data_IF_692920708570
#
_entry.id   IF_692920708570
#
_cell.length_a   1.000
_cell.length_b   1.000
_cell.length_c   1.000
_cell.angle_alpha   90.00
_cell.angle_beta   90.00
_cell.angle_gamma   90.00
#
_symmetry.space_group_name_H-M   'P 1'
#
loop_
_entity.id
_entity.type
_entity.pdbx_description
1 polymer ?
#
# COMPACT_ATOMS: atom_id res chain seq x y z
N UNK A 1 -14.95 -23.44 -8.24
CA UNK A 1 -13.70 -22.28 -7.61
C UNK A 1 -14.60 -20.67 -7.48
N UNK A 2 -14.79 -20.12 -6.30
CA UNK A 2 -15.38 -18.96 -5.94
C UNK A 2 -14.76 -17.96 -4.90
N UNK A 3 -15.55 -16.85 -4.63
CA UNK A 3 -14.80 -15.86 -3.58
C UNK A 3 -15.39 -16.40 -2.43
N UNK A 4 -14.31 -17.20 -1.09
CA UNK A 4 -15.24 -17.90 -0.23
C UNK A 4 -15.47 -16.66 1.34
N UNK A 5 -14.46 -15.53 1.10
CA UNK A 5 -15.00 -14.86 1.82
C UNK A 5 -14.77 -13.34 1.21
N UNK A 6 -15.49 -12.12 1.88
CA UNK A 6 -15.00 -11.13 1.71
C UNK A 6 -14.57 -10.45 2.95
N UNK A 7 -13.37 -9.26 3.18
CA UNK A 7 -13.20 -8.31 4.33
C UNK A 7 -12.94 -7.47 3.62
N UNK A 8 -13.97 -6.34 5.14
CA UNK A 8 -14.30 -4.51 4.70
C UNK A 8 -14.10 -4.13 5.81
N UNK A 9 -13.28 -2.79 5.24
CA UNK A 9 -12.66 -1.66 6.43
C UNK A 9 -14.15 -1.17 6.57
N UNK A 10 -14.12 -0.90 7.76
CA UNK A 10 -15.27 0.37 8.27
C UNK A 10 -14.83 1.17 9.18
N UNK A 11 -14.07 1.91 9.85
CA UNK A 11 -13.27 2.48 10.75
C UNK A 11 -13.29 3.97 9.96
N UNK A 12 -12.93 4.85 10.84
CA UNK A 12 -12.94 6.36 10.93
C UNK A 12 -11.76 6.96 10.28
N UNK A 13 -10.52 6.34 10.13
CA UNK A 13 -9.52 6.24 9.15
C UNK A 13 -9.92 6.13 7.91
N UNK A 14 -11.19 5.38 7.40
CA UNK A 14 -11.33 5.01 5.98
C UNK A 14 -13.08 6.17 5.82
N UNK A 15 -13.73 6.15 6.52
CA UNK A 15 -15.00 6.44 6.83
C UNK A 15 -15.43 7.70 7.94
N UNK A 16 -15.55 8.72 7.52
CA UNK A 16 -16.14 10.22 8.51
C UNK A 16 -17.20 9.36 9.58
N UNK A 17 -17.95 8.78 8.30
CA UNK A 17 -19.45 8.40 8.84
C UNK A 17 -19.49 7.31 8.80
N UNK A 18 -19.38 6.05 9.54
CA UNK A 18 -19.46 4.47 9.73
C UNK A 18 -21.11 3.87 9.48
N UNK A 19 -21.13 4.89 10.01
CA UNK A 19 -23.23 4.71 9.70
C UNK A 19 -24.16 4.11 8.86
N UNK A 20 -23.50 5.10 7.75
CA UNK A 20 -23.93 4.54 6.29
C UNK A 20 -22.78 5.34 5.26
N UNK A 21 -21.49 3.58 5.40
CA UNK A 21 -20.55 3.29 4.47
C UNK A 21 -20.68 2.87 3.19
N UNK A 22 -20.00 2.47 2.52
CA UNK A 22 -20.12 1.55 1.24
C UNK A 22 -19.73 0.23 1.30
N UNK A 23 -18.80 0.14 2.97
CA UNK A 23 -18.93 -0.92 3.45
C UNK A 23 -19.67 -1.60 3.83
N UNK A 24 -21.07 -0.77 4.45
CA UNK A 24 -22.18 -1.41 4.57
C UNK A 24 -23.06 -2.52 3.95
N UNK A 25 -23.09 -1.50 2.55
CA UNK A 25 -23.63 -1.90 1.52
C UNK A 25 -22.97 -3.37 1.07
N UNK A 26 -21.18 -3.35 1.00
CA UNK A 26 -20.38 -4.11 0.53
C UNK A 26 -20.75 -5.91 1.26
N UNK A 27 -21.25 -5.57 2.75
CA UNK A 27 -21.31 -6.62 3.67
C UNK A 27 -22.92 -7.36 3.42
N UNK A 28 -23.68 -6.53 3.28
CA UNK A 28 -25.44 -6.82 3.24
C UNK A 28 -25.28 -7.48 1.85
N UNK A 29 -24.97 -6.97 0.83
CA UNK A 29 -24.29 -8.08 -0.60
C UNK A 29 -23.47 -9.32 -0.22
N UNK A 30 -22.89 -9.45 0.80
CA UNK A 30 -22.31 -10.75 0.89
C UNK A 30 -23.06 -11.31 1.74
N UNK A 31 -24.00 -10.88 2.43
CA UNK A 31 -24.94 -11.83 3.34
C UNK A 31 -26.21 -12.42 2.39
N UNK A 32 -26.34 -11.65 1.59
CA UNK A 32 -27.55 -11.72 0.36
C UNK A 32 -27.03 -12.61 -0.42
N UNK A 33 -25.72 -12.77 -0.77
CA UNK A 33 -25.17 -13.98 -1.39
C UNK A 33 -24.98 -15.51 -0.93
N UNK A 34 -24.51 -15.37 0.62
CA UNK A 34 -24.38 -16.52 1.31
C UNK A 34 -22.59 -16.41 1.29
N UNK A 35 -22.39 -15.28 1.53
CA UNK A 35 -20.69 -15.46 1.40
C UNK A 35 -20.64 -14.69 2.89
N UNK A 36 -19.49 -15.68 3.55
CA UNK A 36 -18.42 -15.09 4.41
C UNK A 36 -18.59 -13.69 4.70
N UNK A 37 -18.31 -12.42 5.37
CA UNK A 37 -18.23 -11.00 5.62
C UNK A 37 -18.00 -11.02 6.92
N UNK A 38 -16.60 -10.29 7.00
CA UNK A 38 -15.90 -9.99 8.36
C UNK A 38 -15.83 -8.21 8.20
N UNK A 39 -16.17 -7.71 8.95
CA UNK A 39 -15.62 -6.35 9.35
C UNK A 39 -14.18 -6.23 9.67
N UNK A 40 -13.28 -5.53 8.90
CA UNK A 40 -12.23 -5.04 9.78
C UNK A 40 -12.21 -3.79 10.33
N UNK A 41 -11.27 -3.42 11.55
CA UNK A 41 -11.28 -1.70 12.05
C UNK A 41 -10.05 -2.06 12.39
N UNK A 42 -9.45 -0.52 12.34
CA UNK A 42 -8.44 -0.10 12.89
C UNK A 42 -8.97 0.59 14.23
N UNK A 43 -8.30 0.64 15.37
CA UNK A 43 -8.62 1.14 16.56
C UNK A 43 -8.17 2.20 16.31
N UNK A 44 -8.87 3.51 16.30
CA UNK A 44 -8.07 5.25 16.47
C UNK A 44 -7.21 5.26 17.27
N UNK A 45 -5.87 5.19 17.58
CA UNK A 45 -5.50 5.96 19.01
C UNK A 45 -6.21 7.41 19.50
N UNK A 46 -6.99 6.94 20.81
CA UNK A 46 -7.52 7.99 21.24
C UNK A 46 -6.84 8.95 21.53
N UNK A 47 -6.37 10.10 21.15
CA UNK A 47 -6.00 11.55 21.48
C UNK A 47 -5.99 11.86 22.73
N UNK A 48 -5.31 10.98 23.44
CA UNK A 48 -4.85 11.71 25.11
C UNK A 48 -4.06 12.70 24.79
N UNK A 49 -5.04 13.57 24.72
CA UNK A 49 -4.32 15.84 24.78
C UNK A 49 -3.61 15.82 26.37
N UNK A 50 -2.99 14.18 27.28
CA UNK A 50 -2.69 14.96 28.40
C UNK A 50 -1.17 14.18 27.88
N UNK A 51 -0.64 13.76 26.08
CA UNK A 51 0.44 13.20 26.07
C UNK A 51 0.76 14.07 25.53
N UNK A 52 1.03 15.55 24.52
CA UNK A 52 1.33 16.00 23.76
C UNK A 52 2.69 16.86 23.45
N UNK A 53 3.55 15.94 24.67
CA UNK A 53 4.90 16.38 24.87
C UNK A 53 5.90 14.88 24.96
N UNK A 54 5.27 13.41 24.77
CA UNK A 54 6.09 12.81 24.35
C UNK A 54 5.97 12.72 22.88
N UNK A 55 7.05 12.80 22.41
CA UNK A 55 7.74 11.97 21.25
C UNK A 55 7.01 11.11 20.97
N UNK A 56 6.41 10.44 20.46
CA UNK A 56 6.05 9.16 19.67
C UNK A 56 7.20 8.61 19.61
N UNK A 57 8.08 7.76 20.74
CA UNK A 57 8.81 6.94 20.93
C UNK A 57 8.38 5.96 21.02
N UNK A 58 8.04 5.71 19.59
CA UNK A 58 7.70 3.93 19.42
C UNK A 58 8.90 3.12 19.47
N UNK A 59 9.29 3.00 20.94
CA UNK A 59 10.74 2.02 21.19
C UNK A 59 10.76 1.03 21.22
N UNK A 60 9.79 0.28 20.96
CA UNK A 60 10.44 -1.17 21.14
C UNK A 60 9.42 -1.76 19.45
N UNK A 61 10.93 -1.78 18.78
CA UNK A 61 11.12 -2.18 17.49
C UNK A 61 10.44 -3.95 17.32
N UNK A 62 9.70 -4.19 17.66
CA UNK A 62 8.72 -5.40 16.73
C UNK A 62 7.51 -5.91 16.41
N UNK A 63 6.97 -4.65 16.37
CA UNK A 63 6.07 -4.20 15.73
C UNK A 63 5.30 -3.83 14.52
N UNK A 64 4.15 -4.32 13.46
CA UNK A 64 4.42 -3.85 11.94
C UNK A 64 4.61 -2.45 12.21
N UNK A 65 5.43 -2.39 11.26
CA UNK A 65 5.52 -0.22 11.20
C UNK A 65 4.67 0.33 10.05
N UNK A 66 3.84 1.42 10.79
CA UNK A 66 2.76 1.58 10.28
C UNK A 66 3.24 2.52 8.72
N UNK A 67 2.17 2.06 7.24
CA UNK A 67 2.57 1.85 6.38
C UNK A 67 2.09 3.28 5.99
N UNK A 68 2.83 4.61 6.02
CA UNK A 68 2.64 5.72 5.14
C UNK A 68 2.14 5.93 3.52
N UNK A 69 1.35 5.73 3.35
CA UNK A 69 0.91 5.50 1.37
C UNK A 69 -0.15 5.85 1.08
N UNK A 70 -0.47 6.49 0.39
CA UNK A 70 -2.11 7.50 -0.70
C UNK A 70 -1.98 8.69 0.47
N UNK A 71 -3.02 8.82 1.25
CA UNK A 71 -3.50 9.75 1.53
C UNK A 71 -2.69 9.94 3.25
N UNK A 72 -2.19 8.91 3.36
CA UNK A 72 -1.32 8.68 5.11
C UNK A 72 0.16 9.41 4.63
N UNK A 73 0.30 9.57 3.89
CA UNK A 73 2.25 10.04 3.16
C UNK A 73 1.81 11.95 3.26
N UNK A 74 0.46 11.97 3.04
CA UNK A 74 0.22 13.73 3.15
C UNK A 74 -0.29 13.98 4.01
N UNK A 75 -0.95 13.08 4.90
CA UNK A 75 -1.78 14.02 5.99
C UNK A 75 -1.37 13.17 7.34
N UNK A 76 -0.58 12.49 7.58
CA UNK A 76 -0.34 11.61 8.91
C UNK A 76 1.36 11.96 9.12
N UNK A 77 1.94 12.12 8.02
CA UNK A 77 3.25 12.52 8.13
C UNK A 77 3.96 13.25 9.16
N UNK A 78 3.05 14.39 9.23
CA UNK A 78 3.68 15.81 10.44
C UNK A 78 3.67 15.73 11.86
N UNK A 79 5.16 16.14 12.25
CA UNK A 79 5.55 15.47 13.91
C UNK A 79 6.04 14.20 13.54
N UNK A 80 6.13 13.11 12.11
CA UNK A 80 7.07 12.14 12.78
C UNK A 80 8.30 12.15 12.91
N UNK A 81 9.16 11.18 12.97
CA UNK A 81 10.57 11.30 12.79
C UNK A 81 10.97 10.66 11.20
N UNK A 82 12.32 11.73 11.16
CA UNK A 82 12.39 11.21 9.90
C UNK A 82 13.81 10.65 9.36
N UNK A 83 13.75 9.65 8.45
CA UNK A 83 14.83 8.45 8.57
C UNK A 83 15.67 8.98 7.00
N UNK A 84 17.22 8.44 6.65
CA UNK A 84 17.80 8.65 5.38
C UNK A 84 17.85 7.60 4.79
N UNK A 85 16.56 7.70 3.23
CA UNK A 85 16.73 6.48 2.85
C UNK A 85 17.58 5.75 2.21
N UNK A 86 18.66 5.76 2.55
CA UNK A 86 19.73 5.01 2.57
C UNK A 86 19.73 4.00 2.97
N UNK A 87 19.18 3.93 4.61
CA UNK A 87 18.58 2.77 5.50
C UNK A 87 17.52 2.04 5.01
N UNK A 88 16.72 2.29 4.23
CA UNK A 88 15.52 1.68 3.58
C UNK A 88 15.71 0.35 2.61
N UNK A 89 16.73 -0.56 3.23
CA UNK A 89 17.29 -1.33 2.19
C UNK A 89 16.84 -2.93 2.12
N UNK A 90 15.60 -2.85 2.82
CA UNK A 90 14.75 -3.80 2.71
C UNK A 90 12.68 -3.53 2.66
N UNK A 91 12.28 -4.16 1.78
CA UNK A 91 10.82 -3.59 1.94
C UNK A 91 10.35 -4.55 3.38
N UNK A 92 9.53 -3.67 3.79
CA UNK A 92 8.66 -4.16 4.78
C UNK A 92 7.23 -5.53 4.24
N UNK A 93 7.05 -5.71 3.52
CA UNK A 93 5.88 -6.02 3.04
C UNK A 93 6.49 -7.41 2.81
N UNK A 94 7.26 -8.12 2.60
CA UNK A 94 7.57 -9.50 2.86
C UNK A 94 8.50 -9.62 1.61
N UNK A 95 8.47 -11.26 1.20
CA UNK A 95 8.91 -11.41 -0.23
C UNK A 95 7.58 -11.01 -1.00
N UNK A 96 8.25 -10.73 -1.92
CA UNK A 96 7.58 -9.45 -3.37
C UNK A 96 7.68 -10.83 -5.03
N UNK A 97 8.50 -11.50 -4.80
CA UNK A 97 9.05 -12.21 -5.80
C UNK A 97 8.03 -13.86 -5.62
N UNK A 98 6.86 -14.15 -4.20
CA UNK A 98 6.46 -15.25 -3.94
C UNK A 98 5.48 -14.61 -3.40
N UNK A 99 4.60 -13.88 -4.06
CA UNK A 99 3.50 -13.41 -3.25
C UNK A 99 2.09 -14.18 -2.86
N UNK A 100 1.78 -13.91 -1.82
CA UNK A 100 0.35 -15.00 -1.06
C UNK A 100 -0.59 -13.99 -1.71
N UNK A 101 -0.64 -13.26 -1.80
CA UNK A 101 -2.15 -12.46 -2.80
C UNK A 101 -1.60 -11.50 -3.86
N UNK A 102 -2.72 -10.60 -4.32
CA UNK A 102 -2.85 -9.47 -5.75
C UNK A 102 -4.11 -8.52 -4.98
N UNK A 103 -3.49 -7.48 -5.26
CA UNK A 103 -4.72 -6.52 -6.03
C UNK A 103 -5.06 -6.39 -7.00
N UNK A 104 -6.31 -6.34 -7.16
CA UNK A 104 -7.49 -6.06 -8.14
C UNK A 104 -7.76 -4.71 -8.33
N UNK A 105 -7.78 -3.33 -8.89
CA UNK A 105 -8.63 -2.44 -8.69
C UNK A 105 -9.36 -2.52 -9.88
N UNK A 106 -10.42 -1.46 -10.20
CA UNK A 106 -11.88 -1.52 -10.88
C UNK A 106 -11.34 -0.98 -12.51
N UNK A 107 -10.27 -1.40 -12.37
CA UNK A 107 -9.84 -0.81 -13.94
C UNK A 107 -8.86 -1.78 -14.33
N UNK A 108 -8.85 -2.80 -13.80
CA UNK A 108 -8.39 -4.31 -13.89
C UNK A 108 -6.78 -4.11 -13.84
N UNK A 109 -6.16 -3.07 -13.02
CA UNK A 109 -4.58 -3.40 -12.75
C UNK A 109 -4.43 -4.71 -11.73
N UNK A 110 -3.86 -5.31 -12.03
CA UNK A 110 -3.14 -6.53 -11.05
C UNK A 110 -2.03 -5.88 -10.19
N UNK A 111 -1.76 -6.38 -9.33
CA UNK A 111 -0.50 -5.47 -8.14
C UNK A 111 -0.37 -6.33 -7.13
N UNK A 112 0.93 -6.22 -7.21
CA UNK A 112 1.44 -6.78 -6.21
C UNK A 112 1.89 -6.16 -4.59
N UNK A 113 1.72 -4.98 -4.70
CA UNK A 113 1.96 -3.74 -4.11
C UNK A 113 1.05 -2.66 -4.31
N UNK A 114 -0.02 -2.04 -3.30
CA UNK A 114 -0.90 -1.17 -3.99
C UNK A 114 0.08 -0.01 -4.80
N UNK A 115 -0.32 0.14 -5.75
CA UNK A 115 0.25 1.32 -6.77
C UNK A 115 1.28 0.43 -7.51
N UNK A 116 1.41 -1.05 -7.52
CA UNK A 116 3.18 -1.38 -8.53
C UNK A 116 2.33 -2.83 -9.23
N UNK A 117 1.64 -2.62 -10.45
CA UNK A 117 1.06 -3.63 -11.45
C UNK A 117 1.94 -4.50 -12.21
N UNK A 118 1.12 -5.47 -11.92
CA UNK A 118 1.79 -6.71 -12.96
C UNK A 118 1.07 -7.56 -14.28
N UNK A 119 0.58 -6.54 -14.55
CA UNK A 119 -0.57 -6.83 -16.10
C UNK A 119 -2.22 -5.95 -15.77
N UNK A 120 -2.60 -6.14 -16.20
CA UNK A 120 -4.37 -5.64 -16.62
C UNK A 120 -4.84 -6.95 -16.89
N UNK A 121 -6.00 -7.41 -16.09
CA UNK A 121 -7.06 -8.57 -15.87
C UNK A 121 -8.36 -8.22 -17.03
N UNK A 122 -8.56 -6.69 -17.45
CA UNK A 122 -9.03 -6.10 -18.89
C UNK A 122 -8.47 -6.94 -20.67
N UNK A 123 -6.90 -6.85 -19.88
CA UNK A 123 -6.56 -6.72 -21.16
C UNK A 123 -6.05 -8.68 -21.47
N UNK A 124 -5.61 -8.90 -20.47
CA UNK A 124 -5.38 -10.77 -20.04
C UNK A 124 -5.89 -10.86 -19.18
N UNK A 125 -6.48 -12.36 -18.93
CA UNK A 125 -6.64 -13.35 -18.23
C UNK A 125 -5.67 -13.28 -16.55
N UNK A 126 -6.30 -13.05 -15.79
CA UNK A 126 -5.55 -12.96 -14.15
C UNK A 126 -4.87 -14.14 -14.04
N UNK A 127 -5.06 -15.51 -14.46
CA UNK A 127 -4.48 -16.41 -14.15
C UNK A 127 -2.80 -16.61 -14.92
N UNK A 128 -3.22 -15.96 -16.25
CA UNK A 128 -1.68 -15.90 -16.98
C UNK A 128 -1.07 -14.55 -16.73
N UNK A 129 -1.61 -13.15 -16.32
CA UNK A 129 -1.05 -12.53 -15.53
C UNK A 129 0.21 -12.88 -14.33
N UNK A 130 -0.46 -13.88 -13.43
CA UNK A 130 0.29 -14.71 -12.31
C UNK A 130 1.38 -15.22 -13.04
N UNK A 131 1.30 -16.06 -13.93
CA UNK A 131 1.98 -16.98 -14.32
C UNK A 131 3.23 -16.62 -15.13
N UNK A 132 2.60 -15.47 -15.94
CA UNK A 132 4.19 -14.47 -16.71
C UNK A 132 4.94 -13.96 -16.13
N UNK A 133 4.06 -13.75 -14.08
CA UNK A 133 4.81 -12.34 -13.47
C UNK A 133 6.03 -12.89 -13.56
N UNK A 134 7.45 -12.55 -14.13
CA UNK A 134 8.91 -12.08 -13.39
C UNK A 134 9.18 -11.30 -13.03
N UNK A 135 9.93 -11.80 -11.31
CA UNK A 135 10.25 -10.36 -10.53
C UNK A 135 11.63 -9.81 -10.94
N UNK A 136 12.17 -10.99 -11.51
CA UNK A 136 13.75 -10.36 -12.61
C UNK A 136 13.56 -9.69 -13.26
N UNK A 137 12.64 -9.77 -13.87
CA UNK A 137 12.21 -8.58 -15.34
C UNK A 137 11.71 -7.55 -14.68
N UNK A 138 11.22 -7.28 -14.08
CA UNK A 138 10.31 -6.40 -13.67
C UNK A 138 10.89 -4.82 -13.33
N UNK A 139 10.87 -3.55 -13.80
CA UNK A 139 11.24 -2.33 -13.76
C UNK A 139 11.22 -1.71 -12.02
N UNK A 140 10.24 -2.07 -11.73
CA UNK A 140 9.56 -1.11 -9.96
C UNK A 140 10.06 -2.21 -9.29
N UNK A 141 9.41 -3.66 -9.36
CA UNK A 141 10.01 -4.59 -8.48
C UNK A 141 11.08 -4.89 -7.73
N UNK A 142 12.06 -5.30 -9.04
CA UNK A 142 13.04 -5.94 -9.18
C UNK A 142 14.08 -4.82 -8.03
N UNK A 143 14.58 -3.90 -7.72
CA UNK A 143 15.09 -2.95 -7.56
C UNK A 143 14.26 -2.98 -5.73
N UNK A 144 13.22 -2.77 -5.82
CA UNK A 144 12.32 -2.61 -4.56
C UNK A 144 12.93 -4.17 -3.65
N UNK A 145 12.26 -5.27 -4.14
CA UNK A 145 13.43 -6.77 -3.74
C UNK A 145 13.85 -6.82 -3.33
N UNK A 146 15.32 -6.37 -4.11
CA UNK A 146 16.56 -6.73 -4.03
C UNK A 146 17.15 -5.26 -2.87
N UNK A 147 17.01 -4.28 -3.19
CA UNK A 147 17.54 -3.65 -2.44
C UNK A 147 16.91 -2.62 -1.41
N UNK A 148 15.48 -2.74 -1.18
CA UNK A 148 14.66 -2.34 -0.82
C UNK A 148 14.20 -1.08 -1.42
N UNK A 149 13.22 -0.07 -0.65
CA UNK A 149 12.86 1.48 -1.62
C UNK A 149 14.02 2.21 -1.44
N UNK A 150 14.82 2.01 -1.25
CA UNK A 150 16.25 2.54 -1.49
C UNK A 150 16.68 2.17 -2.97
N UNK A 151 15.86 0.89 -3.29
CA UNK A 151 16.81 0.40 -4.82
C UNK A 151 16.10 1.26 -5.68
N UNK A 152 14.80 1.47 -5.90
CA UNK A 152 13.94 2.32 -6.52
C UNK A 152 14.63 3.58 -6.79
N UNK A 153 14.98 4.35 -5.86
CA UNK A 153 15.70 5.56 -5.43
C UNK A 153 16.38 5.35 -6.34
N UNK A 154 17.57 4.70 -6.11
CA UNK A 154 19.09 4.63 -6.42
C UNK A 154 19.03 4.49 -8.27
N UNK A 155 17.49 4.00 -9.21
CA UNK A 155 17.32 3.52 -10.34
C UNK A 155 16.69 4.60 -10.92
N UNK A 156 16.14 6.23 -9.89
CA UNK A 156 15.66 6.81 -10.38
C UNK A 156 16.47 7.97 -10.51
N UNK A 157 16.35 9.20 -11.19
CA UNK A 157 16.62 10.23 -11.27
C UNK A 157 15.82 11.60 -10.17
N UNK A 158 16.00 10.67 -8.97
CA UNK A 158 15.08 11.88 -8.50
C UNK A 158 16.09 12.33 -7.35
N UNK A 159 16.08 13.44 -6.67
CA UNK A 159 16.71 14.40 -5.51
C UNK A 159 15.73 13.33 -4.27
N UNK A 160 16.55 13.22 -3.60
CA UNK A 160 15.80 12.19 -2.89
C UNK A 160 15.60 13.28 -1.14
N UNK A 161 14.60 13.25 -0.88
CA UNK A 161 14.17 14.31 0.45
C UNK A 161 14.91 13.40 1.31
N UNK A 162 15.03 14.21 2.62
CA UNK A 162 15.44 13.97 3.92
C UNK A 162 14.37 13.29 5.15
N UNK A 163 13.23 13.51 4.74
CA UNK A 163 12.47 13.51 5.37
C UNK A 163 11.12 12.23 5.12
N UNK A 164 12.19 11.34 4.73
CA UNK A 164 11.00 10.16 4.81
C UNK A 164 10.84 9.84 6.07
N UNK A 165 9.59 9.43 6.57
CA UNK A 165 8.82 8.82 7.72
C UNK A 165 8.75 7.49 7.58
N UNK A 166 9.56 6.92 6.42
CA UNK A 166 9.77 5.59 6.67
C UNK A 166 9.61 4.53 5.55
N UNK A 167 10.08 3.51 5.16
CA UNK A 167 10.33 3.09 4.06
C UNK A 167 8.97 2.88 2.86
N UNK A 168 7.79 2.55 3.63
CA UNK A 168 6.69 2.59 2.38
C UNK A 168 6.62 4.28 2.39
N UNK A 169 6.38 4.66 3.31
CA UNK A 169 6.52 6.69 2.70
C UNK A 169 7.38 6.50 1.26
N UNK A 170 8.87 6.50 1.60
CA UNK A 170 9.83 6.56 0.65
C UNK A 170 9.67 6.39 -0.29
N UNK A 171 9.23 4.53 -0.70
CA UNK A 171 8.75 3.72 -2.01
C UNK A 171 7.35 4.62 -2.67
N UNK A 172 6.28 5.32 -1.60
CA UNK A 172 4.92 5.75 -2.02
C UNK A 172 5.49 7.42 -2.74
N UNK A 173 6.45 7.92 -2.36
CA UNK A 173 6.53 9.25 -3.14
C UNK A 173 7.52 9.06 -4.03
N UNK A 174 8.41 7.96 -4.30
CA UNK A 174 9.46 7.87 -5.39
C UNK A 174 8.89 7.35 -6.38
N UNK A 175 7.30 6.20 -6.50
CA UNK A 175 6.91 6.16 -7.73
C UNK A 175 5.49 7.38 -7.89
N UNK A 176 5.51 7.83 -6.59
CA UNK A 176 4.70 8.78 -7.72
C UNK A 176 5.36 9.97 -8.29
N UNK A 177 6.73 10.32 -8.05
CA UNK A 177 7.23 10.23 -9.03
C UNK A 177 7.61 10.31 -10.68
N UNK A 178 7.36 8.71 -10.43
CA UNK A 178 8.08 8.48 -11.58
C UNK A 178 6.60 8.03 -12.16
N UNK A 179 5.13 8.26 -12.00
CA UNK A 179 4.02 7.26 -12.53
C UNK A 179 3.99 7.65 -13.91
N UNK A 180 4.10 8.85 -14.19
CA UNK A 180 4.51 9.14 -15.93
C UNK A 180 5.30 8.46 -16.95
N UNK A 181 6.27 8.14 -15.94
CA UNK A 181 7.46 7.33 -16.62
C UNK A 181 6.99 5.61 -16.71
N UNK A 182 6.44 5.01 -15.79
CA UNK A 182 5.88 3.76 -15.65
C UNK A 182 4.34 3.68 -15.56
N UNK A 183 3.03 4.37 -16.93
CA UNK A 183 2.25 4.11 -16.71
C UNK A 183 1.27 3.07 -16.56
N UNK A 184 2.02 1.84 -17.16
CA UNK A 184 1.62 0.50 -17.01
C UNK A 184 2.07 -0.42 -15.85
N UNK A 185 2.87 -0.09 -15.28
CA UNK A 185 3.66 -0.20 -14.26
C UNK A 185 3.72 -0.01 -12.62
N UNK A 186 3.09 1.63 -12.94
CA UNK A 186 2.79 2.55 -11.80
C UNK A 186 1.46 2.91 -11.75
N UNK A 187 0.46 1.95 -11.50
CA UNK A 187 -1.13 1.95 -12.05
C UNK A 187 -1.91 1.47 -10.37
N UNK A 188 -3.44 1.85 -9.74
CA UNK A 188 -4.14 2.62 -11.48
C UNK A 188 -3.55 4.56 -10.06
N UNK A 189 -3.72 5.29 -10.88
CA UNK A 189 -3.41 6.26 -10.75
C UNK A 189 -4.05 7.14 -9.74
N UNK A 190 -5.15 6.51 -9.35
CA UNK A 190 -5.91 6.95 -8.03
C UNK A 190 -5.16 6.97 -6.28
N UNK A 191 -4.68 5.68 -6.72
CA UNK A 191 -3.59 5.07 -5.45
C UNK A 191 -2.73 5.80 -5.20
N UNK A 192 -2.43 7.37 -6.12
CA UNK A 192 -1.41 8.50 -5.74
C UNK A 192 -2.35 9.61 -5.83
N UNK A 193 -3.57 9.86 -5.77
CA UNK A 193 -4.18 11.10 -5.58
C UNK A 193 -4.79 11.71 -6.68
N UNK A 194 -3.91 11.09 -7.84
CA UNK A 194 -4.62 11.87 -9.32
C UNK A 194 -6.18 11.29 -9.91
#
# INVERSE_FOLDING_TARGET
MGVKEIRVSNDFLHYKNTSNSPAKHALTAAQQLGMSATLVRIPFPEADNSKQNEKCSVTNILEPQLMFSGRAADTLVAGSHSFDWKTFTRCPRGDLGAPKQVFVDAYGFVQICPGIAIGNACEKPLHTIIQDFDLHEHEILHPIHTQGPSGLIRISNLQPEREYVGPCHCCYLTRQALIDQYPELLGPRNVYGF
#
